data_IF_053652154085
#
_entry.id   IF_053652154085
#
_cell.length_a   1.000
_cell.length_b   1.000
_cell.length_c   1.000
_cell.angle_alpha   90.00
_cell.angle_beta   90.00
_cell.angle_gamma   90.00
#
_symmetry.space_group_name_H-M   'P 1'
#
loop_
_entity.id
_entity.type
_entity.pdbx_description
1 polymer ?
#
# COMPACT_ATOMS: atom_id res chain seq x y z
N UNK A 1 4.65 8.22 15.08
CA UNK A 1 3.10 7.94 13.48
C UNK A 1 2.01 8.14 14.76
N UNK A 2 1.30 8.57 13.93
CA UNK A 2 -0.44 9.29 14.61
C UNK A 2 -0.91 7.82 13.88
N UNK A 3 -2.12 7.30 14.31
CA UNK A 3 -2.64 6.12 14.10
C UNK A 3 -4.28 6.40 14.65
N UNK A 4 -4.79 6.18 13.63
CA UNK A 4 -6.33 6.01 13.79
C UNK A 4 -7.54 4.92 13.85
N UNK A 5 -8.39 4.74 14.08
CA UNK A 5 -8.98 3.26 13.66
C UNK A 5 -9.10 3.24 12.51
N UNK A 6 -9.12 2.17 11.59
CA UNK A 6 -9.29 1.97 10.31
C UNK A 6 -10.81 1.49 10.44
N UNK A 7 -11.61 2.10 9.25
CA UNK A 7 -13.02 1.30 8.54
C UNK A 7 -12.66 0.82 7.46
N UNK A 8 -12.60 -0.21 7.00
CA UNK A 8 -12.15 -0.49 5.47
C UNK A 8 -13.50 -1.41 4.92
N UNK A 9 -13.74 -0.47 3.32
CA UNK A 9 -14.99 -1.08 2.80
C UNK A 9 -14.75 -2.29 1.65
N UNK A 10 -15.09 -2.36 0.43
CA UNK A 10 -14.96 -3.65 0.16
C UNK A 10 -14.23 -3.27 -1.47
N UNK A 11 -14.17 -4.17 -2.35
CA UNK A 11 -13.80 -4.25 -3.67
C UNK A 11 -15.40 -3.77 -4.87
N UNK A 12 -16.23 -2.81 -4.04
CA UNK A 12 -18.18 -2.56 -4.54
C UNK A 12 -18.12 -1.08 -4.05
N UNK A 13 -19.22 -0.97 -4.81
CA UNK A 13 -19.36 0.71 -4.07
C UNK A 13 -20.26 0.28 -2.84
N UNK A 14 -19.99 0.82 -1.80
CA UNK A 14 -20.43 1.29 -0.47
C UNK A 14 -20.82 2.10 0.00
N UNK A 15 -21.22 2.12 0.87
CA UNK A 15 -21.79 3.77 1.50
C UNK A 15 -21.11 3.34 3.01
N UNK A 16 -19.91 4.82 3.78
CA UNK A 16 -19.66 4.53 4.50
C UNK A 16 -19.47 5.37 6.10
N UNK A 17 -19.94 5.71 6.93
CA UNK A 17 -19.92 6.47 8.05
C UNK A 17 -18.61 6.77 8.75
N UNK A 18 -17.76 7.37 8.64
CA UNK A 18 -16.65 7.25 9.39
C UNK A 18 -17.00 8.08 10.39
N UNK A 19 -15.84 8.31 12.39
CA UNK A 19 -16.58 8.54 13.23
C UNK A 19 -14.88 9.14 13.62
N UNK A 20 -14.96 10.12 14.80
CA UNK A 20 -13.98 10.89 15.09
C UNK A 20 -13.20 10.01 15.01
N UNK A 21 -12.11 10.97 14.90
CA UNK A 21 -10.63 10.02 14.95
C UNK A 21 -10.32 8.47 14.07
N UNK A 22 -11.23 8.32 13.13
CA UNK A 22 -10.99 7.09 11.88
C UNK A 22 -10.54 7.89 10.92
N UNK A 23 -10.34 6.35 10.49
CA UNK A 23 -9.57 6.55 8.85
C UNK A 23 -10.51 5.67 8.15
N UNK A 24 -11.13 6.13 6.89
CA UNK A 24 -12.35 5.15 6.06
C UNK A 24 -12.11 4.98 4.44
N UNK A 25 -11.43 3.76 4.55
CA UNK A 25 -11.03 3.58 3.16
C UNK A 25 -12.17 2.63 2.24
N UNK A 26 -12.77 3.89 1.39
CA UNK A 26 -13.93 2.89 0.36
C UNK A 26 -13.20 1.90 -0.66
N UNK A 27 -11.62 1.88 -1.15
CA UNK A 27 -11.04 1.08 -2.16
C UNK A 27 -11.65 1.17 -3.04
N UNK A 28 -11.88 -0.02 -4.10
CA UNK A 28 -12.09 -0.17 -5.42
C UNK A 28 -14.29 -0.08 -5.16
N UNK A 29 -14.07 0.78 -5.87
CA UNK A 29 -15.83 0.83 -6.13
C UNK A 29 -16.41 2.50 -6.44
N UNK A 30 -17.15 2.53 -6.29
CA UNK A 30 -18.10 4.36 -6.48
C UNK A 30 -18.65 4.09 -5.42
N UNK A 31 -17.56 4.94 -4.25
CA UNK A 31 -18.10 4.98 -2.73
C UNK A 31 -18.90 5.97 -2.11
N UNK A 32 -19.81 6.14 -1.27
CA UNK A 32 -20.02 7.27 -0.60
C UNK A 32 -19.70 6.93 0.86
N UNK A 33 -18.77 8.32 1.19
CA UNK A 33 -17.78 8.32 2.45
C UNK A 33 -18.38 9.23 3.05
N UNK A 34 -18.89 9.46 4.08
CA UNK A 34 -19.05 10.80 5.37
C UNK A 34 -18.89 10.68 6.59
N UNK A 35 -19.62 11.24 7.23
CA UNK A 35 -18.25 11.52 8.95
C UNK A 35 -19.97 11.79 9.64
N UNK A 36 -20.16 11.05 10.83
CA UNK A 36 -20.62 11.40 11.63
C UNK A 36 -20.99 12.87 12.05
N UNK A 37 -22.04 13.21 12.57
CA UNK A 37 -22.14 14.20 12.83
C UNK A 37 -21.62 14.88 14.35
N UNK A 38 -20.85 15.78 14.07
CA UNK A 38 -20.51 16.49 15.15
C UNK A 38 -19.30 15.96 14.85
N UNK A 39 -18.75 14.77 14.61
CA UNK A 39 -17.46 14.50 14.30
C UNK A 39 -16.18 14.78 13.80
N UNK A 40 -15.30 15.18 14.35
CA UNK A 40 -13.68 15.53 14.10
C UNK A 40 -12.50 14.79 13.43
N UNK A 41 -12.28 14.92 12.54
CA UNK A 41 -10.61 14.59 12.38
C UNK A 41 -11.02 12.46 11.65
N UNK A 42 -12.54 12.86 10.82
CA UNK A 42 -12.63 11.86 10.39
C UNK A 42 -12.10 12.06 8.85
N UNK A 43 -10.86 11.22 8.19
CA UNK A 43 -10.33 10.76 7.38
C UNK A 43 -10.97 10.26 6.31
N UNK A 44 -11.42 10.27 4.89
CA UNK A 44 -11.82 9.34 3.99
C UNK A 44 -11.36 9.48 3.03
N UNK A 45 -10.35 8.12 2.47
CA UNK A 45 -10.36 8.00 1.52
C UNK A 45 -11.07 7.16 0.54
N UNK A 46 -11.02 7.53 -0.93
CA UNK A 46 -11.78 6.97 -2.12
C UNK A 46 -11.16 5.77 -2.42
N UNK A 47 -10.25 5.82 -3.12
CA UNK A 47 -9.71 4.82 -3.79
C UNK A 47 -9.81 4.50 -5.19
N UNK A 48 -10.06 3.61 -5.75
CA UNK A 48 -10.17 3.27 -7.37
C UNK A 48 -11.79 3.16 -7.75
N UNK A 49 -12.02 4.93 -8.65
CA UNK A 49 -13.57 4.80 -8.86
C UNK A 49 -14.04 6.07 -8.39
N UNK A 50 -15.41 6.36 -8.86
CA UNK A 50 -16.00 7.47 -8.92
C UNK A 50 -16.70 7.99 -7.39
N UNK A 51 -16.32 8.19 -6.33
CA UNK A 51 -16.41 8.48 -5.17
C UNK A 51 -17.49 9.84 -4.80
N UNK A 52 -17.82 9.84 -3.56
CA UNK A 52 -18.40 10.95 -3.67
C UNK A 52 -18.37 11.39 -1.68
N UNK A 53 -17.82 12.22 -1.57
CA UNK A 53 -17.29 12.81 -0.21
C UNK A 53 -18.50 14.07 0.15
N UNK A 54 -19.35 13.20 1.56
CA UNK A 54 -20.08 14.25 2.24
C UNK A 54 -19.55 14.75 3.42
N UNK A 55 -19.65 16.30 3.42
CA UNK A 55 -19.35 17.25 4.57
C UNK A 55 -20.53 17.99 5.26
N UNK A 56 -20.57 18.23 6.12
CA UNK A 56 -21.69 18.48 6.69
C UNK A 56 -21.66 19.69 8.19
N UNK A 57 -22.06 20.62 8.73
CA UNK A 57 -22.00 21.57 9.48
C UNK A 57 -21.40 20.61 10.87
N UNK A 58 -20.73 21.43 11.82
CA UNK A 58 -20.11 20.56 13.12
C UNK A 58 -18.92 19.18 12.67
N UNK A 59 -18.82 19.16 11.72
CA UNK A 59 -17.86 18.00 11.08
C UNK A 59 -16.59 18.62 10.30
N UNK A 60 -15.06 18.01 10.92
CA UNK A 60 -14.15 17.73 10.22
C UNK A 60 -13.77 16.73 9.59
N UNK A 61 -13.58 17.46 7.91
CA UNK A 61 -13.24 15.67 7.17
C UNK A 61 -12.14 15.86 6.63
N UNK A 62 -11.07 15.14 6.58
CA UNK A 62 -10.28 14.95 5.50
C UNK A 62 -10.22 14.20 4.67
N UNK A 63 -9.96 14.16 2.95
CA UNK A 63 -10.98 13.66 2.06
C UNK A 63 -8.75 13.80 1.25
N UNK A 64 -8.67 12.23 0.85
CA UNK A 64 -7.84 11.75 0.04
C UNK A 64 -7.85 10.83 -0.94
N UNK A 65 -8.56 11.64 -2.22
CA UNK A 65 -9.33 10.36 -3.02
C UNK A 65 -8.37 9.49 -3.59
N UNK A 66 -7.53 9.46 -4.02
CA UNK A 66 -6.18 8.77 -4.75
C UNK A 66 -6.66 7.50 -6.23
N UNK A 67 -7.89 7.69 -6.65
CA UNK A 67 -8.84 7.27 -7.59
C UNK A 67 -8.04 7.73 -8.86
N UNK A 68 -7.79 8.91 -8.93
CA UNK A 68 -7.87 9.20 -10.49
C UNK A 68 -8.90 8.73 -11.43
N UNK A 69 -10.09 9.11 -10.45
CA UNK A 69 -11.55 8.92 -11.40
C UNK A 69 -11.92 10.47 -12.37
N UNK A 70 -12.63 10.49 -12.94
CA UNK A 70 -12.80 11.64 -13.79
C UNK A 70 -14.36 12.09 -12.86
N UNK A 71 -15.10 11.80 -11.91
CA UNK A 71 -16.04 12.12 -11.43
C UNK A 71 -16.24 12.37 -10.03
N UNK A 72 -15.49 12.23 -9.20
CA UNK A 72 -15.09 12.28 -7.84
C UNK A 72 -15.47 13.51 -7.38
N UNK A 73 -16.78 12.99 -6.32
CA UNK A 73 -17.53 14.23 -6.31
C UNK A 73 -17.58 15.03 -4.79
N UNK A 74 -17.13 16.17 -3.76
CA UNK A 74 -17.15 16.56 -2.88
C UNK A 74 -18.84 17.16 -2.68
N UNK A 75 -19.97 17.46 -1.93
CA UNK A 75 -20.71 17.47 -1.11
C UNK A 75 -20.10 18.87 0.07
N UNK A 76 -20.84 20.09 -0.05
CA UNK A 76 -20.80 20.93 1.37
C UNK A 76 -21.75 20.85 1.19
N UNK A 77 -22.37 21.27 2.68
CA UNK A 77 -23.47 21.99 2.95
C UNK A 77 -23.46 23.34 3.23
N UNK A 78 -22.46 23.78 3.58
CA UNK A 78 -22.23 25.54 4.13
C UNK A 78 -20.85 26.02 3.43
N UNK A 79 -19.78 25.06 2.81
CA UNK A 79 -18.67 25.72 2.48
C UNK A 79 -19.07 26.41 0.96
N UNK A 80 -18.73 27.35 0.64
CA UNK A 80 -19.19 27.93 -0.57
C UNK A 80 -18.78 29.23 -0.75
N UNK A 81 -18.52 29.78 -2.41
CA UNK A 81 -18.04 31.17 -2.58
C UNK A 81 -18.87 32.09 -1.81
N UNK A 82 -20.25 31.48 -1.54
CA UNK A 82 -20.88 32.87 -0.47
C UNK A 82 -20.30 32.76 0.61
N UNK A 83 -19.72 32.11 1.43
CA UNK A 83 -19.75 31.86 2.57
C UNK A 83 -18.85 32.45 3.51
N UNK A 84 -18.59 32.53 4.77
CA UNK A 84 -17.68 33.11 5.44
C UNK A 84 -16.34 32.37 5.56
N UNK A 85 -16.28 31.02 5.03
CA UNK A 85 -15.29 30.76 5.04
C UNK A 85 -13.77 31.00 4.75
N UNK A 86 -12.83 30.82 5.83
CA UNK A 86 -11.58 30.55 5.78
C UNK A 86 -10.94 29.67 4.58
N UNK A 87 -9.50 29.90 4.45
CA UNK A 87 -9.28 29.01 3.45
C UNK A 87 -7.59 29.13 3.49
N UNK A 88 -7.32 28.24 3.31
CA UNK A 88 -5.57 28.34 3.42
C UNK A 88 -4.66 27.09 2.50
N UNK A 89 -3.58 26.90 1.67
CA UNK A 89 -2.66 26.09 1.50
C UNK A 89 -1.84 25.93 2.60
N UNK A 90 -1.64 24.41 2.82
CA UNK A 90 -1.02 23.52 4.02
C UNK A 90 0.42 22.80 2.94
N UNK A 91 1.34 23.40 3.38
CA UNK A 91 2.93 23.46 2.89
C UNK A 91 3.03 23.34 1.30
N UNK A 92 2.26 23.90 0.89
CA UNK A 92 2.01 24.24 -0.68
C UNK A 92 1.59 22.99 -1.54
N UNK A 93 1.20 22.23 -0.78
CA UNK A 93 0.33 20.80 -1.12
C UNK A 93 -1.16 20.52 -0.87
N UNK A 94 -1.28 20.67 0.22
CA UNK A 94 -2.77 20.85 0.62
C UNK A 94 -3.93 21.62 0.61
N UNK A 95 -5.11 21.72 0.52
CA UNK A 95 -6.15 23.10 0.64
C UNK A 95 -7.10 22.32 2.12
N UNK A 96 -6.84 23.58 2.98
CA UNK A 96 -8.38 24.01 3.61
C UNK A 96 -9.21 24.61 3.49
N UNK A 97 -10.89 24.22 3.89
CA UNK A 97 -11.98 25.14 4.04
C UNK A 97 -12.62 25.07 5.00
N UNK A 98 -12.72 26.04 5.73
CA UNK A 98 -13.29 26.17 7.28
C UNK A 98 -14.17 27.23 7.42
N UNK A 99 -15.30 26.88 7.85
CA UNK A 99 -16.63 27.74 7.67
C UNK A 99 -16.69 27.58 9.64
N UNK A 100 -16.20 28.72 9.84
CA UNK A 100 -16.01 28.87 11.72
C UNK A 100 -17.61 29.40 12.23
N UNK A 101 -18.83 29.40 11.31
CA UNK A 101 -19.62 29.54 11.93
C UNK A 101 -20.65 28.53 12.22
N UNK A 102 -20.53 27.65 11.52
CA UNK A 102 -21.17 26.34 11.19
C UNK A 102 -20.18 25.11 11.37
N UNK A 103 -19.35 25.66 11.95
CA UNK A 103 -17.98 24.20 12.28
C UNK A 103 -17.60 23.50 11.15
N UNK A 104 -18.52 23.38 10.30
CA UNK A 104 -18.31 22.59 8.32
C UNK A 104 -16.50 23.11 8.30
N UNK A 105 -15.30 21.97 8.28
CA UNK A 105 -14.27 22.33 8.03
C UNK A 105 -14.26 20.87 6.73
N UNK A 106 -13.04 21.15 5.78
CA UNK A 106 -12.73 20.15 4.69
C UNK A 106 -11.88 20.22 4.59
N UNK A 107 -10.59 19.70 4.65
CA UNK A 107 -9.48 19.16 4.15
C UNK A 107 -9.35 18.31 2.66
N UNK A 108 -8.25 18.75 1.97
CA UNK A 108 -8.25 18.28 0.52
C UNK A 108 -6.79 17.76 0.46
N UNK A 109 -6.04 16.55 0.72
CA UNK A 109 -4.74 15.95 0.89
C UNK A 109 -4.56 16.04 -0.62
N UNK A 110 -2.97 16.62 -1.01
CA UNK A 110 -2.25 16.64 -2.20
C UNK A 110 -3.03 17.67 -3.28
N UNK A 111 -4.26 18.48 -2.76
CA UNK A 111 -5.14 19.13 -3.73
C UNK A 111 -4.69 19.76 -5.35
N UNK A 112 -3.43 19.31 -5.49
CA UNK A 112 -2.96 19.47 -6.76
C UNK A 112 -2.46 18.63 -7.92
N UNK A 113 -2.56 17.37 -7.03
CA UNK A 113 -2.23 16.31 -7.62
C UNK A 113 -3.07 15.62 -8.98
N UNK A 114 -3.22 15.69 -10.01
CA UNK A 114 -4.31 15.44 -11.03
C UNK A 114 -4.64 14.07 -10.32
N UNK A 115 -4.19 12.92 -9.96
CA UNK A 115 -4.38 11.74 -9.67
C UNK A 115 -5.62 11.63 -8.29
N UNK A 116 -5.66 12.77 -7.40
CA UNK A 116 -6.69 12.67 -6.64
C UNK A 116 -7.56 14.83 -6.69
N UNK A 117 -7.76 14.58 -8.15
CA UNK A 117 -8.97 15.78 -7.75
C UNK A 117 -10.24 15.21 -7.53
N UNK A 118 -10.75 16.53 -7.18
CA UNK A 118 -12.28 16.25 -7.33
C UNK A 118 -12.89 16.76 -8.14
N UNK A 119 -13.32 16.07 -9.28
CA UNK A 119 -13.78 17.05 -10.08
C UNK A 119 -14.82 17.85 -10.07
N UNK A 120 -16.26 17.27 -9.61
CA UNK A 120 -16.90 18.15 -9.03
C UNK A 120 -17.00 18.67 -7.45
N UNK A 121 -16.99 19.92 -7.08
CA UNK A 121 -16.92 20.47 -5.74
C UNK A 121 -18.90 20.73 -5.22
N UNK A 122 -19.34 20.15 -5.37
CA UNK A 122 -20.99 20.82 -4.93
C UNK A 122 -20.99 21.57 -4.13
N UNK A 123 -21.30 22.89 -4.02
CA UNK A 123 -21.64 24.16 -2.99
C UNK A 123 -22.80 24.49 -2.96
N UNK A 124 -23.66 25.19 -1.97
CA UNK A 124 -24.53 25.67 -1.74
C UNK A 124 -24.89 27.06 -3.05
N UNK A 125 -23.72 27.46 -3.87
CA UNK A 125 -23.49 28.26 -4.82
C UNK A 125 -23.29 27.75 -6.26
N UNK A 126 -23.21 26.42 -6.21
CA UNK A 126 -23.20 25.66 -7.68
C UNK A 126 -22.12 24.46 -7.50
N UNK A 127 -21.79 23.87 -8.69
CA UNK A 127 -20.95 23.28 -9.08
C UNK A 127 -19.52 23.34 -9.08
N UNK A 128 -18.61 23.81 -8.89
CA UNK A 128 -17.02 23.96 -9.12
C UNK A 128 -16.33 22.87 -9.55
N UNK A 129 -15.33 23.07 -10.09
CA UNK A 129 -14.01 22.27 -10.38
C UNK A 129 -13.11 22.58 -9.02
N UNK A 130 -12.05 21.92 -9.10
CA UNK A 130 -11.02 22.09 -7.95
C UNK A 130 -10.36 23.43 -8.62
N UNK A 131 -10.34 23.51 -9.96
CA UNK A 131 -8.95 24.63 -10.65
C UNK A 131 -9.97 26.33 -10.25
N UNK A 132 -11.15 25.85 -10.48
CA UNK A 132 -12.28 27.37 -10.28
C UNK A 132 -12.25 27.73 -8.95
N UNK A 133 -12.43 26.71 -7.75
CA UNK A 133 -12.62 27.02 -6.35
C UNK A 133 -11.45 27.41 -6.16
N UNK A 134 -10.11 26.64 -7.01
CA UNK A 134 -8.39 27.79 -6.07
C UNK A 134 -8.83 28.88 -6.59
N UNK A 135 -8.81 29.32 -7.75
CA UNK A 135 -8.74 30.46 -8.29
C UNK A 135 -9.68 31.52 -7.33
N UNK A 136 -10.82 31.11 -7.38
CA UNK A 136 -11.65 31.92 -6.10
C UNK A 136 -11.14 32.21 -4.94
N UNK A 137 -10.68 30.99 -4.42
CA UNK A 137 -10.47 31.04 -2.68
C UNK A 137 -9.01 32.04 -2.44
N UNK A 138 -8.20 31.77 -3.07
CA UNK A 138 -6.93 32.19 -3.43
C UNK A 138 -6.81 34.19 -3.79
N UNK A 139 -8.32 34.65 -4.04
CA UNK A 139 -8.13 35.95 -4.35
C UNK A 139 -9.31 36.67 -2.99
N UNK A 140 -9.42 36.07 -2.37
CA UNK A 140 -10.30 35.98 -0.92
C UNK A 140 -9.73 36.75 0.00
N UNK A 141 -10.42 38.44 0.77
CA UNK A 141 -9.29 38.23 1.86
C UNK A 141 -9.14 37.17 3.02
N UNK A 142 -10.06 36.47 2.87
CA UNK A 142 -9.99 35.24 3.66
C UNK A 142 -9.17 34.61 3.57
N UNK A 143 -8.42 34.01 2.39
CA UNK A 143 -7.44 33.17 2.62
C UNK A 143 -6.22 33.71 2.96
N UNK A 144 -5.90 32.80 3.92
CA UNK A 144 -4.35 33.18 4.87
C UNK A 144 -3.21 32.79 4.27
N UNK A 145 -3.39 32.40 3.21
CA UNK A 145 -1.48 32.00 2.22
C UNK A 145 -1.83 31.04 2.46
N UNK A 146 -0.17 30.63 2.71
CA UNK A 146 -0.08 29.17 2.99
C UNK A 146 0.76 28.90 4.19
N UNK A 147 0.34 28.01 4.61
CA UNK A 147 0.71 27.66 6.47
C UNK A 147 1.25 26.26 6.37
N UNK A 148 1.79 26.47 7.60
CA UNK A 148 2.32 24.74 8.07
C UNK A 148 1.27 24.15 8.75
N UNK A 149 1.29 23.11 9.00
CA UNK A 149 0.42 21.87 9.89
C UNK A 149 -0.22 22.83 11.23
N UNK A 150 1.15 22.95 11.88
CA UNK A 150 1.52 23.67 13.35
C UNK A 150 0.86 25.07 13.36
N UNK A 151 0.74 26.03 11.91
CA UNK A 151 0.58 27.03 12.12
C UNK A 151 -1.94 27.33 12.22
N UNK A 152 -2.10 25.67 11.51
CA UNK A 152 -3.54 25.20 11.80
C UNK A 152 -3.75 25.03 13.40
N UNK A 153 -2.46 24.38 14.00
CA UNK A 153 -2.71 24.21 14.92
C UNK A 153 -3.16 25.12 16.33
N UNK A 154 -2.78 26.44 15.70
CA UNK A 154 -2.57 27.75 16.50
C UNK A 154 -4.07 28.40 16.53
N UNK A 155 -4.05 27.95 15.35
CA UNK A 155 -6.31 28.65 15.19
C UNK A 155 -7.10 27.59 15.33
N UNK A 156 -7.07 26.49 15.53
CA UNK A 156 -7.96 25.86 16.44
C UNK A 156 -8.26 24.73 15.35
N UNK A 157 -7.51 24.74 13.70
CA UNK A 157 -8.36 23.86 13.07
C UNK A 157 -7.57 22.17 12.28
N UNK A 158 -6.61 22.04 13.10
CA UNK A 158 -6.07 20.87 13.08
C UNK A 158 -5.75 20.42 14.46
N UNK A 159 -5.41 18.88 14.56
CA UNK A 159 -5.44 18.15 15.44
C UNK A 159 -3.47 18.53 15.79
N UNK A 160 -3.11 18.32 17.30
CA UNK A 160 -2.08 18.77 17.73
C UNK A 160 -0.50 18.25 17.17
N UNK A 161 -0.76 17.44 16.32
CA UNK A 161 0.54 16.93 15.94
C UNK A 161 1.28 18.06 14.65
N UNK A 162 2.42 17.47 14.92
CA UNK A 162 3.72 18.62 13.88
C UNK A 162 3.69 17.95 12.90
N UNK A 163 3.89 18.92 11.90
CA UNK A 163 4.14 18.97 9.83
C UNK A 163 4.91 17.67 9.88
N UNK A 164 5.84 17.02 10.92
CA UNK A 164 6.34 15.92 10.35
C UNK A 164 5.67 14.63 10.46
N UNK A 165 5.11 14.09 11.73
CA UNK A 165 4.18 13.44 11.90
C UNK A 165 3.10 13.52 11.32
N UNK A 166 2.33 14.42 10.98
CA UNK A 166 1.37 14.56 9.76
C UNK A 166 1.28 13.99 8.18
N UNK A 167 2.78 14.64 7.84
CA UNK A 167 3.12 13.91 6.71
C UNK A 167 3.78 12.86 6.85
N UNK A 168 3.96 12.25 8.36
CA UNK A 168 4.35 10.27 8.32
C UNK A 168 3.04 9.75 7.86
N UNK A 169 2.09 10.32 8.67
CA UNK A 169 0.68 9.76 8.76
C UNK A 169 0.02 9.65 7.50
N UNK A 170 0.07 10.77 6.61
CA UNK A 170 -0.04 10.82 5.14
C UNK A 170 0.05 9.78 4.05
N UNK A 171 1.66 9.32 4.74
CA UNK A 171 2.70 8.39 3.58
C UNK A 171 2.35 7.12 3.98
N UNK A 172 1.46 7.06 5.62
CA UNK A 172 1.58 5.68 5.76
C UNK A 172 0.03 5.54 4.82
N UNK A 173 -0.63 6.05 5.06
CA UNK A 173 -2.44 5.77 4.88
C UNK A 173 -2.14 5.98 3.17
N UNK A 174 -1.49 6.54 2.61
CA UNK A 174 -1.36 6.42 0.98
C UNK A 174 -0.90 4.86 1.09
N UNK A 175 0.25 4.43 1.38
CA UNK A 175 0.57 2.51 0.72
C UNK A 175 -0.18 2.04 1.45
N UNK A 176 -0.99 2.13 2.59
CA UNK A 176 -2.20 1.48 3.35
C UNK A 176 -3.08 1.22 2.30
N UNK A 177 -4.03 2.35 1.87
CA UNK A 177 -4.83 2.17 0.75
C UNK A 177 -4.39 1.66 -0.61
N UNK A 178 -3.34 1.75 -0.77
CA UNK A 178 -2.80 1.07 -2.01
C UNK A 178 -2.55 -0.38 -1.88
N UNK A 179 -2.03 -1.06 -0.59
CA UNK A 179 -2.18 -2.30 -0.42
C UNK A 179 -3.09 -2.85 -0.31
N UNK A 180 -4.25 -2.74 0.56
CA UNK A 180 -5.91 -2.36 0.46
C UNK A 180 -6.44 -2.91 -0.81
N UNK A 181 -6.32 -2.00 -1.72
CA UNK A 181 -6.61 -2.50 -3.00
C UNK A 181 -6.17 -3.62 -4.02
N UNK A 182 -4.55 -4.19 -3.58
CA UNK A 182 -4.24 -5.26 -4.24
C UNK A 182 -5.19 -6.23 -4.25
N UNK A 183 -5.70 -6.66 -5.33
CA UNK A 183 -6.42 -7.73 -6.19
C UNK A 183 -5.46 -9.03 -5.97
N UNK A 184 -5.13 -9.75 -4.82
CA UNK A 184 -4.59 -11.02 -4.47
C UNK A 184 -5.49 -11.84 -5.35
N UNK A 185 -4.64 -13.66 -6.47
CA UNK A 185 -5.74 -14.14 -6.54
C UNK A 185 -5.86 -14.94 -5.68
N UNK A 186 -7.22 -15.87 -5.95
CA UNK A 186 -7.74 -17.32 -5.40
C UNK A 186 -6.44 -18.05 -4.89
N UNK A 187 -5.64 -18.38 -3.72
CA UNK A 187 -4.36 -19.27 -3.62
C UNK A 187 -4.98 -20.71 -4.10
N UNK A 188 -4.59 -20.91 -4.68
CA UNK A 188 -4.18 -22.62 -5.21
C UNK A 188 -3.06 -23.22 -4.44
N UNK A 189 -3.62 -24.70 -4.15
CA UNK A 189 -2.50 -25.58 -3.70
C UNK A 189 -1.67 -25.51 -4.27
N UNK A 190 -0.06 -25.96 -4.17
CA UNK A 190 1.34 -25.17 -4.61
C UNK A 190 1.63 -24.49 -5.14
N UNK A 191 0.81 -23.40 -5.34
CA UNK A 191 1.21 -21.60 -5.72
C UNK A 191 2.35 -21.36 -4.85
N UNK A 192 3.61 -21.04 -5.55
CA UNK A 192 4.92 -20.12 -4.54
C UNK A 192 4.63 -18.70 -4.91
N UNK A 193 4.59 -17.41 -4.36
CA UNK A 193 4.25 -16.51 -4.19
C UNK A 193 5.69 -15.38 -4.37
N UNK A 194 5.77 -15.10 -5.12
CA UNK A 194 6.87 -14.28 -4.94
C UNK A 194 6.80 -12.34 -4.81
N UNK A 195 7.52 -11.92 -3.69
CA UNK A 195 7.72 -10.38 -3.42
C UNK A 195 9.18 -9.72 -3.82
N UNK A 196 9.42 -8.22 -3.98
CA UNK A 196 10.34 -8.08 -3.86
C UNK A 196 10.39 -6.97 -3.02
N UNK A 197 11.20 -6.95 -2.02
CA UNK A 197 11.74 -5.98 -1.00
C UNK A 197 12.20 -4.93 -2.06
N UNK A 198 11.56 -3.57 -2.07
CA UNK A 198 12.20 -2.61 -2.54
C UNK A 198 13.02 -1.64 -2.02
N UNK A 199 13.08 -1.30 -0.67
CA UNK A 199 13.83 -0.85 0.66
C UNK A 199 15.48 -1.52 0.52
N UNK A 200 15.57 -3.14 0.41
CA UNK A 200 16.45 -3.43 0.50
C UNK A 200 17.22 -4.79 -0.57
N UNK A 201 16.31 -4.86 -1.92
CA UNK A 201 16.35 -4.83 -2.95
C UNK A 201 16.74 -6.97 -3.08
N UNK A 202 15.95 -7.78 -2.07
CA UNK A 202 15.95 -8.83 -1.83
C UNK A 202 14.46 -9.76 -2.26
N UNK A 203 14.50 -10.65 -2.33
CA UNK A 203 13.09 -11.55 -3.01
C UNK A 203 12.68 -12.58 -1.78
N UNK A 204 11.40 -12.73 -1.73
CA UNK A 204 10.83 -13.13 -0.53
C UNK A 204 9.94 -14.00 -1.29
N UNK A 205 9.62 -15.55 -0.81
CA UNK A 205 8.83 -16.56 -1.51
C UNK A 205 7.97 -17.11 -0.04
N UNK A 206 6.82 -17.59 -0.33
CA UNK A 206 5.81 -18.29 0.30
C UNK A 206 4.87 -18.61 -0.84
N UNK A 207 4.99 -20.71 0.32
CA UNK A 207 3.43 -20.95 -0.25
C UNK A 207 2.15 -20.53 0.71
N UNK A 208 2.49 -20.17 1.36
CA UNK A 208 1.47 -19.52 2.57
C UNK A 208 0.54 -18.39 2.32
N UNK A 209 -0.71 -18.71 1.61
CA UNK A 209 -1.51 -17.64 1.50
C UNK A 209 -1.88 -16.69 2.70
N UNK A 210 -2.01 -17.58 3.85
CA UNK A 210 -2.08 -15.50 4.62
C UNK A 210 -1.06 -15.06 4.97
N UNK A 211 -0.32 -15.77 4.76
CA UNK A 211 1.47 -15.00 4.87
C UNK A 211 1.35 -14.29 3.54
N UNK A 212 1.19 -14.36 2.21
CA UNK A 212 1.11 -13.62 1.03
C UNK A 212 0.53 -12.62 1.13
N UNK A 213 -0.80 -12.59 1.81
CA UNK A 213 -2.03 -11.66 2.56
C UNK A 213 -1.75 -10.68 2.68
N UNK A 214 -1.28 -11.22 4.41
CA UNK A 214 0.02 -10.52 5.21
C UNK A 214 0.84 -9.42 4.91
N UNK A 215 1.50 -9.77 4.09
CA UNK A 215 2.65 -9.27 3.68
C UNK A 215 2.30 -8.44 2.60
N UNK A 216 1.56 -8.28 1.91
CA UNK A 216 1.03 -7.45 0.76
C UNK A 216 -0.01 -6.81 1.13
N UNK A 217 -0.76 -6.63 2.43
CA UNK A 217 -1.28 -5.94 2.98
C UNK A 217 -0.75 -4.95 3.78
N UNK A 218 0.23 -4.81 4.89
CA UNK A 218 0.91 -5.01 5.88
C UNK A 218 2.35 -4.52 5.63
N UNK A 219 2.73 -5.04 4.91
CA UNK A 219 4.14 -4.68 4.29
C UNK A 219 4.90 -3.73 3.39
N UNK A 220 4.40 -2.47 3.18
CA UNK A 220 4.69 -2.00 2.07
C UNK A 220 6.22 -1.57 1.57
N UNK A 221 7.25 -2.21 2.17
CA UNK A 221 8.34 -2.04 1.27
C UNK A 221 8.52 -3.59 0.30
N UNK A 222 7.34 -4.13 0.86
CA UNK A 222 7.00 -5.86 -0.41
C UNK A 222 6.18 -5.32 -1.81
N UNK A 223 6.42 -5.40 -2.62
CA UNK A 223 5.93 -5.58 -4.09
C UNK A 223 5.46 -6.74 -4.03
N UNK A 224 4.31 -7.56 -4.41
CA UNK A 224 3.78 -8.54 -4.67
C UNK A 224 4.30 -8.58 -6.42
N UNK A 225 4.68 -9.74 -6.50
CA UNK A 225 5.39 -10.10 -7.97
C UNK A 225 4.62 -10.91 -8.80
N UNK A 226 3.73 -11.44 -8.13
CA UNK A 226 2.69 -12.71 -8.95
C UNK A 226 2.89 -13.80 -7.81
N UNK A 227 2.21 -15.20 -9.14
CA UNK A 227 3.23 -16.38 -8.82
C UNK A 227 4.29 -16.70 -9.66
N UNK A 228 5.49 -17.13 -8.57
CA UNK A 228 6.35 -17.42 -9.54
C UNK A 228 6.72 -19.08 -9.92
N UNK A 229 5.84 -20.02 -9.36
CA UNK A 229 6.01 -21.08 -9.93
C UNK A 229 4.79 -22.31 -8.49
N UNK A 230 4.30 -23.40 -9.43
CA UNK A 230 4.26 -24.13 -8.40
C UNK A 230 4.76 -25.59 -7.99
N UNK A 231 4.60 -25.19 -6.42
CA UNK A 231 5.73 -26.43 -5.61
C UNK A 231 4.68 -27.96 -5.47
N UNK A 232 5.99 -29.19 -5.72
CA UNK A 232 4.95 -30.22 -5.82
C UNK A 232 4.15 -30.18 -4.82
N UNK A 233 2.88 -30.39 -5.52
CA UNK A 233 1.64 -30.90 -4.25
C UNK A 233 1.29 -32.11 -3.35
N UNK A 234 1.79 -33.43 -4.45
CA UNK A 234 1.24 -34.35 -4.28
C UNK A 234 2.90 -35.16 -3.56
N UNK A 235 2.88 -35.21 -2.08
CA UNK A 235 3.78 -36.07 -1.34
C UNK A 235 4.23 -37.59 -2.09
N UNK A 236 5.32 -37.97 -2.44
CA UNK A 236 5.84 -39.21 -3.18
C UNK A 236 7.27 -39.33 -3.03
N UNK A 237 8.19 -40.37 -3.39
CA UNK A 237 9.35 -40.79 -3.97
C UNK A 237 10.07 -39.59 -4.74
N UNK A 238 9.41 -39.05 -5.85
CA UNK A 238 10.08 -38.23 -6.44
C UNK A 238 9.92 -36.65 -5.83
N UNK A 239 9.60 -36.15 -4.66
CA UNK A 239 9.55 -34.96 -3.71
C UNK A 239 10.44 -34.92 -2.57
N UNK A 240 11.00 -33.75 -2.47
CA UNK A 240 11.83 -32.97 -1.06
C UNK A 240 11.58 -32.05 -0.82
N UNK A 241 11.72 -31.72 0.33
CA UNK A 241 11.11 -30.58 1.47
C UNK A 241 12.06 -29.52 1.03
N UNK A 242 11.70 -28.24 0.88
CA UNK A 242 12.40 -27.17 0.86
C UNK A 242 12.30 -26.16 1.92
N UNK A 243 13.57 -26.21 2.82
CA UNK A 243 13.53 -25.89 4.26
C UNK A 243 13.89 -24.30 4.08
N UNK A 244 13.55 -23.31 4.62
CA UNK A 244 13.32 -21.38 4.79
C UNK A 244 13.83 -21.45 6.28
N UNK A 245 14.97 -20.48 6.09
CA UNK A 245 15.63 -19.35 7.24
C UNK A 245 15.05 -18.24 7.32
N UNK A 246 15.11 -17.31 8.20
CA UNK A 246 15.46 -16.00 7.88
C UNK A 246 17.13 -15.51 8.52
N UNK A 247 17.37 -14.73 7.79
CA UNK A 247 18.75 -13.98 8.37
C UNK A 247 18.41 -12.81 9.36
N UNK A 248 18.52 -13.17 10.23
CA UNK A 248 18.03 -12.00 11.44
C UNK A 248 18.89 -10.33 10.87
N UNK A 249 19.89 -10.60 10.06
CA UNK A 249 20.96 -9.35 10.15
C UNK A 249 20.89 -8.78 8.96
N UNK A 250 20.24 -9.48 7.84
CA UNK A 250 20.03 -8.79 6.46
C UNK A 250 18.46 -8.77 6.72
N UNK A 251 17.63 -9.57 6.74
CA UNK A 251 15.99 -9.85 6.44
C UNK A 251 15.75 -10.56 5.49
N UNK A 252 16.89 -11.26 4.72
CA UNK A 252 17.24 -12.04 3.70
C UNK A 252 16.43 -13.53 4.31
N UNK A 253 15.43 -14.01 3.47
CA UNK A 253 15.09 -15.61 2.94
C UNK A 253 16.05 -16.36 2.61
N UNK A 254 16.77 -17.36 3.05
CA UNK A 254 17.21 -18.80 2.18
C UNK A 254 16.41 -19.73 2.70
N UNK A 255 16.29 -21.19 1.04
CA UNK A 255 15.63 -21.86 0.76
C UNK A 255 16.77 -23.24 0.54
N UNK A 256 16.85 -24.08 0.90
CA UNK A 256 17.45 -25.29 0.64
C UNK A 256 16.83 -26.38 0.68
N UNK A 257 16.64 -27.49 -0.70
CA UNK A 257 16.28 -29.11 -0.61
C UNK A 257 17.47 -29.97 0.21
N UNK A 258 18.88 -29.29 0.25
CA UNK A 258 20.13 -29.95 1.11
C UNK A 258 19.61 -30.29 2.43
N UNK A 259 19.70 -30.93 2.94
CA UNK A 259 19.49 -31.89 4.61
C UNK A 259 20.86 -31.19 5.04
N UNK A 260 21.91 -31.50 4.59
CA UNK A 260 23.49 -31.23 5.04
C UNK A 260 23.52 -29.76 5.12
N UNK A 261 23.05 -29.22 4.06
CA UNK A 261 23.43 -27.56 4.49
C UNK A 261 22.39 -26.75 5.34
N UNK A 262 21.29 -27.24 5.08
CA UNK A 262 20.30 -27.14 6.81
C UNK A 262 20.91 -27.22 7.75
N UNK A 263 21.34 -28.53 8.37
CA UNK A 263 22.03 -28.92 9.35
C UNK A 263 23.52 -28.19 9.40
N UNK A 264 23.87 -27.99 8.44
CA UNK A 264 25.14 -26.92 8.57
C UNK A 264 24.55 -25.49 8.52
N UNK A 265 24.13 -24.63 8.20
CA UNK A 265 23.45 -23.20 8.59
C UNK A 265 23.07 -23.51 10.12
N UNK A 266 22.15 -24.23 10.65
CA UNK A 266 21.55 -24.48 11.99
C UNK A 266 22.69 -24.30 12.91
N UNK A 267 24.00 -25.18 12.71
CA UNK A 267 24.91 -25.43 13.22
C UNK A 267 25.93 -24.48 13.25
N UNK A 268 26.05 -23.57 12.29
CA UNK A 268 27.17 -23.08 12.40
C UNK A 268 26.71 -21.37 11.90
N UNK A 269 25.78 -21.06 11.54
CA UNK A 269 24.88 -19.38 11.35
C UNK A 269 24.16 -19.10 12.47
N UNK A 270 24.81 -18.62 13.64
CA UNK A 270 24.06 -18.40 14.88
C UNK A 270 22.41 -17.05 14.28
N UNK A 271 22.59 -16.30 13.39
CA UNK A 271 22.46 -15.11 12.53
C UNK A 271 20.77 -15.84 11.88
N UNK A 272 20.92 -17.01 11.51
CA UNK A 272 19.91 -17.58 10.68
C UNK A 272 18.75 -18.24 10.95
N UNK A 273 17.88 -18.09 11.46
CA UNK A 273 16.65 -18.42 12.29
C UNK A 273 16.16 -20.01 11.14
N UNK A 274 16.18 -21.13 11.79
CA UNK A 274 15.63 -22.12 10.56
C UNK A 274 13.81 -21.97 11.31
N UNK A 275 13.17 -21.58 10.24
CA UNK A 275 11.50 -21.84 10.01
C UNK A 275 10.79 -23.12 9.78
N UNK A 276 11.54 -23.93 9.29
CA UNK A 276 11.04 -25.23 8.50
C UNK A 276 11.06 -25.49 7.24
N UNK A 277 10.07 -26.39 6.96
CA UNK A 277 9.71 -26.31 5.66
C UNK A 277 8.87 -25.61 5.39
N UNK A 278 9.12 -24.94 4.20
CA UNK A 278 8.28 -24.04 3.44
C UNK A 278 7.36 -24.46 2.40
N UNK A 279 7.85 -25.68 2.12
CA UNK A 279 7.59 -26.54 0.47
C UNK A 279 7.88 -27.43 -0.05
N UNK A 280 7.16 -28.37 -0.94
CA UNK A 280 8.08 -29.21 -1.41
C UNK A 280 8.29 -29.34 -3.09
N UNK A 281 9.49 -29.99 -3.52
CA UNK A 281 10.14 -29.41 -4.51
C UNK A 281 10.10 -31.03 -5.01
N UNK A 282 10.72 -31.13 -6.39
CA UNK A 282 10.70 -32.08 -7.26
C UNK A 282 12.30 -32.45 -7.41
N UNK A 283 12.75 -33.68 -7.04
CA UNK A 283 13.91 -34.13 -7.04
C UNK A 283 14.64 -34.55 -8.30
N UNK A 284 14.48 -34.23 -9.50
CA UNK A 284 14.04 -34.35 -10.96
C UNK A 284 13.06 -33.80 -12.38
N UNK A 285 13.79 -33.63 -13.01
CA UNK A 285 12.90 -32.55 -14.42
C UNK A 285 11.83 -34.19 -15.01
N UNK A 286 12.41 -35.55 -13.98
CA UNK A 286 11.59 -36.43 -14.94
C UNK A 286 11.12 -36.22 -16.27
N UNK A 287 12.22 -36.44 -17.47
CA UNK A 287 12.27 -35.81 -18.86
C UNK A 287 11.36 -34.64 -19.28
N UNK A 288 11.58 -33.72 -18.04
CA UNK A 288 11.25 -32.65 -18.44
C UNK A 288 9.51 -31.97 -18.20
N UNK A 289 9.13 -32.92 -17.39
CA UNK A 289 7.44 -32.60 -16.70
C UNK A 289 7.70 -31.55 -15.66
N UNK A 290 9.10 -31.14 -14.96
CA UNK A 290 8.92 -30.18 -14.21
C UNK A 290 10.24 -29.26 -14.89
N UNK A 291 10.11 -27.65 -14.30
CA UNK A 291 11.21 -27.29 -14.46
C UNK A 291 12.41 -26.71 -13.55
N UNK A 292 13.20 -26.46 -14.30
CA UNK A 292 14.69 -26.42 -13.51
C UNK A 292 14.19 -24.66 -12.41
N UNK A 293 14.35 -24.93 -10.97
CA UNK A 293 14.45 -23.73 -10.39
C UNK A 293 15.64 -22.65 -10.16
N UNK A 294 16.70 -22.01 -11.06
CA UNK A 294 17.58 -21.70 -10.76
C UNK A 294 17.93 -20.45 -9.49
N UNK A 295 19.34 -21.31 -8.74
CA UNK A 295 19.78 -20.22 -7.44
C UNK A 295 20.49 -19.16 -8.14
N UNK A 296 20.81 -18.05 -7.59
CA UNK A 296 22.00 -17.27 -7.52
C UNK A 296 21.79 -16.68 -5.99
N UNK A 297 23.47 -16.41 -5.89
CA UNK A 297 23.52 -15.61 -4.83
C UNK A 297 24.19 -14.20 -5.09
N UNK A 298 23.48 -13.43 -4.42
CA UNK A 298 23.99 -11.56 -4.43
C UNK A 298 24.56 -11.31 -2.90
N UNK A 299 25.88 -11.06 -3.69
CA UNK A 299 27.54 -10.60 -3.12
C UNK A 299 27.29 -9.66 -2.01
N UNK A 300 26.39 -8.84 -2.83
CA UNK A 300 25.89 -7.09 -2.17
C UNK A 300 24.90 -7.29 -1.19
N UNK A 301 24.05 -8.18 -0.98
CA UNK A 301 23.00 -8.31 -0.27
C UNK A 301 22.86 -9.69 0.74
N UNK A 302 23.80 -10.79 0.23
CA UNK A 302 24.02 -11.59 0.99
C UNK A 302 22.82 -12.70 0.98
N UNK A 303 21.81 -11.78 0.01
CA UNK A 303 20.21 -12.40 -0.27
C UNK A 303 20.48 -13.78 -1.44
N UNK A 304 19.58 -14.80 -1.73
CA UNK A 304 19.37 -15.24 -2.86
C UNK A 304 18.33 -15.22 -3.23
N UNK A 305 18.16 -15.28 -4.98
CA UNK A 305 17.80 -15.59 -5.61
C UNK A 305 16.91 -16.69 -6.56
N UNK A 306 15.85 -16.93 -6.90
CA UNK A 306 15.42 -18.22 -7.38
C UNK A 306 14.29 -17.57 -8.70
N UNK A 307 14.45 -18.32 -9.83
CA UNK A 307 14.06 -17.64 -10.84
C UNK A 307 13.98 -19.72 -11.66
N UNK A 308 12.17 -19.44 -12.10
CA UNK A 308 12.27 -20.21 -13.16
C UNK A 308 12.70 -20.21 -15.10
N UNK A 309 12.52 -18.83 -14.97
CA UNK A 309 12.65 -18.01 -16.08
C UNK A 309 14.33 -18.43 -16.58
N UNK A 310 14.45 -18.85 -17.69
CA UNK A 310 15.82 -18.80 -18.51
C UNK A 310 15.94 -17.70 -18.99
N UNK A 311 15.61 -16.44 -19.71
CA UNK A 311 15.63 -15.59 -20.09
C UNK A 311 15.82 -14.76 -18.68
N UNK A 312 15.47 -14.58 -17.22
CA UNK A 312 15.78 -13.95 -16.52
C UNK A 312 16.92 -14.46 -15.91
N UNK A 313 17.30 -15.82 -16.08
CA UNK A 313 18.39 -16.34 -15.64
C UNK A 313 20.04 -15.71 -16.54
N UNK A 314 19.88 -15.66 -17.90
CA UNK A 314 20.55 -15.55 -18.74
C UNK A 314 20.76 -13.70 -18.52
N UNK A 315 19.61 -13.14 -18.87
CA UNK A 315 19.96 -11.79 -18.23
C UNK A 315 20.72 -11.15 -16.64
N UNK A 316 20.50 -12.41 -15.94
CA UNK A 316 21.33 -11.83 -14.50
C UNK A 316 22.71 -12.39 -14.90
N UNK A 317 23.02 -13.09 -15.79
CA UNK A 317 24.41 -13.67 -15.68
C UNK A 317 24.71 -12.43 -16.71
N UNK A 318 24.63 -12.23 -17.75
CA UNK A 318 25.01 -10.91 -18.64
C UNK A 318 25.07 -9.88 -17.94
N UNK A 319 24.03 -9.58 -17.29
CA UNK A 319 23.91 -7.91 -16.76
C UNK A 319 24.54 -7.52 -15.37
N UNK A 320 24.39 -8.39 -14.66
CA UNK A 320 24.48 -8.33 -12.65
C UNK A 320 25.72 -8.82 -12.09
N UNK A 321 26.65 -8.70 -12.29
CA UNK A 321 27.76 -9.10 -11.55
C UNK A 321 28.34 -9.29 -10.18
N UNK A 322 27.19 -8.53 -9.65
CA UNK A 322 26.98 -8.62 -7.86
C UNK A 322 26.32 -10.41 -8.00
N UNK A 323 25.77 -11.00 -8.83
CA UNK A 323 25.13 -12.39 -8.31
C UNK A 323 26.33 -13.28 -8.70
N UNK A 324 26.01 -14.63 -7.99
CA UNK A 324 26.59 -15.76 -8.52
C UNK A 324 25.73 -16.63 -8.97
N UNK A 325 25.87 -17.06 -10.16
CA UNK A 325 24.82 -18.24 -10.52
C UNK A 325 25.52 -19.54 -9.79
N UNK A 326 24.67 -20.17 -9.17
CA UNK A 326 24.44 -21.31 -8.52
C UNK A 326 24.25 -22.71 -9.10
N UNK A 327 23.56 -22.33 -10.10
CA UNK A 327 23.24 -23.57 -10.47
C UNK A 327 21.43 -23.91 -10.51
N UNK A 328 21.30 -24.75 -10.67
CA UNK A 328 19.75 -25.57 -10.56
C UNK A 328 19.65 -26.05 -8.86
N UNK A 329 18.80 -25.67 -8.43
CA UNK A 329 18.55 -25.80 -6.97
C UNK A 329 17.90 -26.78 -7.00
N UNK A 330 17.00 -26.72 -7.64
CA UNK A 330 15.66 -27.89 -7.49
C UNK A 330 14.63 -27.40 -8.12
N UNK A 331 13.83 -28.76 -8.76
CA UNK A 331 12.46 -28.50 -9.52
C UNK A 331 11.21 -27.97 -9.39
N UNK A 332 10.12 -27.80 -9.92
CA UNK A 332 9.13 -27.27 -9.60
C UNK A 332 8.09 -27.46 -10.74
N UNK A 333 6.84 -26.94 -10.85
CA UNK A 333 6.20 -26.59 -11.92
C UNK A 333 5.99 -25.04 -12.14
N UNK A 334 5.69 -24.78 -13.46
CA UNK A 334 4.87 -23.71 -14.11
C UNK A 334 4.03 -23.28 -13.46
N UNK A 335 3.93 -21.62 -13.25
CA UNK A 335 2.48 -21.07 -12.83
C UNK A 335 1.98 -20.42 -13.99
#
# INVERSE_FOLDING_TARGET
MVRFAERIGTSASDSIVGITGSVTYGLAGNDFLTSQAGSAYSILIGGSGADTYYSRPNTTITIADRGSSANDVLYTQTLGPSSQAVTALIDNRHFVASDLNTGETVYIIDFFKPENYIEQIQTPDGTFTTDQLWQFARAQPSFLGNLRWEDLNSRGLTHPFSTAETNEAISFYEKRAAALEIKLPVGDEGSVYRFYNTEKGMHFYTSNVAERDSIAQNLFQYRYEGEAFDAATQSGANTTDVFRFFNRDTGAHFYTTNAAERDQVIRTLSNFNYEGVAYKAYTSSENGAHEELYRFFNKQTGAHFYTTSEAERDSIVANLPNYSFEGVAYYVDLA
#
